data_IF_542814656700
#
_entry.id   IF_542814656700
#
_cell.length_a   1.000
_cell.length_b   1.000
_cell.length_c   1.000
_cell.angle_alpha   90.00
_cell.angle_beta   90.00
_cell.angle_gamma   90.00
#
_symmetry.space_group_name_H-M   'P 1'
#
loop_
_entity.id
_entity.type
_entity.pdbx_description
1 polymer ?
#
# COMPACT_ATOMS: atom_id res chain seq x y z
N UNK A 1 -2.22 -13.79 -6.55
CA UNK A 1 -2.22 -12.32 -6.51
C UNK A 1 -1.91 -11.01 -5.45
N UNK A 2 -2.16 -11.89 -4.12
CA UNK A 2 -1.16 -11.07 -3.24
C UNK A 2 0.14 -10.82 -2.98
N UNK A 3 1.00 -12.16 -3.45
CA UNK A 3 2.12 -12.13 -3.91
C UNK A 3 3.16 -11.88 -5.21
N UNK A 4 2.37 -12.00 -6.25
CA UNK A 4 2.65 -11.13 -7.26
C UNK A 4 2.28 -9.41 -7.50
N UNK A 5 1.70 -8.61 -6.52
CA UNK A 5 1.37 -7.63 -6.72
C UNK A 5 2.62 -6.90 -5.09
N UNK A 6 3.21 -7.80 -4.44
CA UNK A 6 3.93 -7.59 -3.25
C UNK A 6 5.71 -7.64 -3.90
N UNK A 7 5.88 -8.55 -4.94
CA UNK A 7 7.32 -8.89 -5.65
C UNK A 7 7.64 -7.64 -6.73
N UNK A 8 5.91 -7.05 -7.44
CA UNK A 8 6.01 -5.78 -8.05
C UNK A 8 6.30 -4.61 -7.25
N UNK A 9 5.52 -4.68 -6.16
CA UNK A 9 5.73 -3.53 -4.92
C UNK A 9 7.46 -3.46 -4.96
N UNK A 10 7.92 -4.27 -4.86
CA UNK A 10 9.71 -4.81 -3.90
C UNK A 10 10.26 -4.11 -5.34
N UNK A 11 9.93 -4.51 -6.41
CA UNK A 11 10.85 -4.58 -7.92
C UNK A 11 10.84 -2.57 -8.06
N UNK A 12 9.68 -2.40 -7.85
CA UNK A 12 9.23 -0.51 -7.80
C UNK A 12 10.27 -0.11 -6.95
N UNK A 13 10.01 -0.12 -5.77
CA UNK A 13 10.60 0.02 -4.35
C UNK A 13 12.56 0.42 -5.08
N UNK A 14 13.07 -0.72 -5.63
CA UNK A 14 14.22 -1.37 -5.43
C UNK A 14 14.54 -0.12 -6.88
N UNK A 15 14.04 -0.25 -7.55
CA UNK A 15 14.34 0.53 -9.14
C UNK A 15 13.89 2.20 -8.65
N UNK A 16 13.20 2.49 -7.77
CA UNK A 16 13.27 4.02 -7.21
C UNK A 16 14.71 4.32 -6.36
N UNK A 17 14.67 3.84 -5.35
CA UNK A 17 15.70 3.96 -4.92
C UNK A 17 16.73 3.50 -5.34
N UNK A 18 17.42 2.96 -6.43
CA UNK A 18 18.97 2.90 -7.48
C UNK A 18 18.58 4.18 -8.11
N UNK A 19 17.55 4.66 -8.67
CA UNK A 19 17.53 5.94 -9.61
C UNK A 19 18.05 7.20 -8.38
N UNK A 20 17.02 7.19 -7.23
CA UNK A 20 17.41 8.22 -6.57
C UNK A 20 18.80 8.44 -6.00
N UNK A 21 19.40 7.53 -5.57
CA UNK A 21 20.72 7.68 -5.39
C UNK A 21 21.73 7.58 -6.15
N UNK A 22 21.48 7.80 -7.82
CA UNK A 22 22.12 7.71 -8.82
C UNK A 22 22.15 9.08 -9.40
N UNK A 23 20.61 9.85 -9.10
CA UNK A 23 20.46 11.25 -9.02
C UNK A 23 21.16 11.81 -7.93
N UNK A 24 21.25 11.78 -6.94
CA UNK A 24 21.40 11.96 -6.01
C UNK A 24 23.24 12.09 -5.73
N UNK A 25 23.68 11.65 -6.24
CA UNK A 25 25.07 11.08 -6.28
C UNK A 25 25.80 12.11 -7.31
N UNK A 26 24.60 11.95 -8.36
CA UNK A 26 25.10 13.33 -9.31
C UNK A 26 25.23 14.91 -8.58
N UNK A 27 24.25 15.03 -8.46
CA UNK A 27 23.67 16.58 -7.82
C UNK A 27 25.40 16.70 -6.84
N UNK A 28 25.27 15.86 -5.66
CA UNK A 28 26.24 16.14 -4.69
C UNK A 28 27.30 16.10 -4.69
N UNK A 29 27.80 15.20 -6.12
CA UNK A 29 29.01 15.11 -6.90
C UNK A 29 29.67 14.13 -5.61
N UNK A 30 29.39 13.56 -4.35
CA UNK A 30 29.96 12.79 -3.78
C UNK A 30 29.15 11.53 -3.27
N UNK A 31 29.09 10.17 -2.88
CA UNK A 31 28.24 9.46 -2.53
C UNK A 31 28.58 9.71 -0.77
N UNK A 32 29.41 9.43 -0.55
CA UNK A 32 29.99 10.16 1.02
C UNK A 32 28.77 11.75 1.63
N UNK A 33 28.91 12.72 0.53
CA UNK A 33 28.45 13.78 0.82
C UNK A 33 26.75 13.25 0.85
N UNK A 34 26.53 12.52 0.07
CA UNK A 34 24.87 11.91 0.08
C UNK A 34 24.47 11.51 1.21
N UNK A 35 25.59 10.65 2.18
CA UNK A 35 25.11 9.65 3.23
C UNK A 35 25.34 11.05 4.30
N UNK A 36 26.51 12.12 4.44
CA UNK A 36 26.07 13.00 5.67
C UNK A 36 24.98 13.74 5.18
N UNK A 37 24.83 13.99 3.98
CA UNK A 37 23.10 15.22 4.33
C UNK A 37 22.02 14.25 4.44
N UNK A 38 22.01 12.80 4.45
CA UNK A 38 20.88 11.93 4.91
C UNK A 38 20.62 11.91 6.15
N UNK A 39 22.46 11.86 7.31
CA UNK A 39 22.41 11.69 8.17
C UNK A 39 22.12 13.30 9.16
N UNK A 40 22.37 13.96 8.33
CA UNK A 40 22.02 15.81 9.42
C UNK A 40 21.03 16.24 8.57
N UNK A 41 20.46 15.90 7.88
CA UNK A 41 19.11 16.54 7.98
C UNK A 41 17.69 15.86 7.30
N UNK A 42 17.92 14.87 6.58
CA UNK A 42 17.03 14.29 5.70
C UNK A 42 16.17 12.69 6.86
N UNK A 43 17.10 12.37 7.57
CA UNK A 43 16.49 10.96 8.41
C UNK A 43 15.75 12.00 9.47
N UNK A 44 15.62 12.85 10.17
CA UNK A 44 14.31 13.52 11.18
C UNK A 44 13.00 13.22 10.38
N UNK A 45 13.14 14.23 9.14
CA UNK A 45 12.12 14.21 8.43
C UNK A 45 11.40 12.74 7.95
N UNK A 46 12.54 11.54 7.59
CA UNK A 46 12.15 10.31 6.69
C UNK A 46 11.19 10.08 8.31
N UNK A 47 11.45 9.63 9.44
CA UNK A 47 11.23 9.06 10.56
C UNK A 47 9.90 9.96 11.36
N UNK A 48 9.94 11.54 11.12
CA UNK A 48 8.65 11.94 11.46
C UNK A 48 7.50 11.69 10.37
N UNK A 49 7.92 11.79 8.54
CA UNK A 49 6.83 11.74 8.15
C UNK A 49 6.30 10.37 7.87
N UNK A 50 6.79 9.29 7.64
CA UNK A 50 6.66 7.66 8.00
C UNK A 50 5.66 7.48 8.99
N UNK A 51 6.28 7.87 10.28
CA UNK A 51 5.53 7.55 11.95
C UNK A 51 4.05 8.29 11.34
N UNK A 52 3.98 9.94 11.14
CA UNK A 52 2.64 10.05 10.91
C UNK A 52 1.56 9.67 9.37
N UNK A 53 2.63 9.05 8.60
CA UNK A 53 1.83 8.08 7.50
C UNK A 53 1.17 6.91 8.16
N UNK A 54 1.82 6.15 8.63
CA UNK A 54 1.32 4.93 9.14
C UNK A 54 0.44 5.32 10.28
N UNK A 55 0.02 6.81 10.96
CA UNK A 55 -1.02 6.58 11.87
C UNK A 55 -2.51 7.40 11.17
N UNK A 56 -1.98 8.10 9.77
CA UNK A 56 -2.67 8.50 8.72
C UNK A 56 -3.76 6.87 8.13
N UNK A 57 -2.58 6.57 8.00
CA UNK A 57 -2.95 5.05 7.33
C UNK A 57 -3.66 3.98 7.96
N UNK A 58 -3.32 4.24 9.36
CA UNK A 58 -4.15 3.09 10.18
C UNK A 58 -5.82 3.90 10.69
N UNK A 59 -6.26 4.69 10.64
CA UNK A 59 -7.21 5.56 10.55
C UNK A 59 -7.79 5.67 8.94
N UNK A 60 -7.09 5.62 8.24
CA UNK A 60 -7.86 5.38 6.70
C UNK A 60 -8.41 3.80 6.35
N UNK A 61 -7.45 3.10 7.07
CA UNK A 61 -8.24 1.35 7.01
C UNK A 61 -9.06 1.03 7.77
N UNK A 62 -9.45 1.54 8.61
CA UNK A 62 -10.59 1.19 9.67
C UNK A 62 -11.94 2.00 8.41
N UNK A 63 -11.70 3.19 8.17
CA UNK A 63 -12.79 3.90 7.51
C UNK A 63 -13.58 3.05 5.93
N UNK A 64 -11.71 3.09 4.95
CA UNK A 64 -12.15 2.18 4.34
C UNK A 64 -12.63 0.65 4.48
N UNK A 65 -12.45 -0.04 5.07
CA UNK A 65 -12.34 -1.25 5.42
C UNK A 65 -14.35 -1.25 5.83
N UNK A 66 -14.28 -0.31 6.58
CA UNK A 66 -15.91 -0.58 7.26
C UNK A 66 -16.81 0.07 5.67
N UNK A 67 -16.48 1.26 5.27
CA UNK A 67 -17.75 2.02 4.30
C UNK A 67 -17.57 0.95 2.94
N UNK A 68 -15.91 0.21 2.56
CA UNK A 68 -16.79 -0.58 1.89
C UNK A 68 -17.53 -2.15 2.20
N UNK A 69 -17.56 -2.22 3.36
CA UNK A 69 -18.27 -3.59 3.68
C UNK A 69 -19.52 -3.12 3.37
N UNK A 70 -20.28 -1.93 4.51
CA UNK A 70 -21.35 -1.68 4.60
C UNK A 70 -21.97 -1.24 3.16
N UNK A 71 -21.28 -0.46 2.43
CA UNK A 71 -21.92 0.68 1.10
C UNK A 71 -21.56 -0.62 -0.13
N UNK A 72 -20.88 -1.69 0.15
CA UNK A 72 -20.48 -2.36 -1.19
C UNK A 72 -21.18 -3.17 -1.37
N UNK A 73 -20.30 -3.81 -0.13
CA UNK A 73 -20.20 -5.76 -0.33
C UNK A 73 -21.75 -5.59 0.62
N UNK A 74 -22.27 -5.47 1.70
CA UNK A 74 -23.71 -5.47 2.27
C UNK A 74 -24.39 -5.05 1.36
N UNK A 75 -24.37 -4.37 0.29
CA UNK A 75 -25.64 -4.02 -0.44
C UNK A 75 -26.11 -5.15 -1.34
N UNK A 76 -27.44 -5.19 -1.62
CA UNK A 76 -28.90 -5.96 -2.15
C UNK A 76 -27.77 -5.67 -3.38
N UNK A 77 -27.59 -4.78 -4.19
CA UNK A 77 -27.37 -4.54 -5.32
C UNK A 77 -25.75 -5.70 -5.89
N UNK A 78 -24.46 -5.23 -5.04
CA UNK A 78 -23.71 -6.41 -4.83
C UNK A 78 -23.93 -7.38 -5.12
N UNK A 79 -24.63 -7.98 -4.37
CA UNK A 79 -25.00 -9.61 -3.82
C UNK A 79 -25.46 -9.70 -5.29
N UNK A 80 -26.80 -9.26 -6.14
CA UNK A 80 -27.22 -9.63 -7.17
C UNK A 80 -26.22 -9.55 -8.50
N UNK A 81 -25.18 -8.50 -8.60
CA UNK A 81 -24.26 -8.65 -9.24
C UNK A 81 -23.33 -10.01 -9.09
N UNK A 82 -22.61 -9.96 -7.76
CA UNK A 82 -22.11 -11.69 -7.36
C UNK A 82 -22.59 -13.05 -8.21
N UNK A 83 -24.43 -13.31 -7.61
CA UNK A 83 -24.72 -14.17 -8.38
C UNK A 83 -24.88 -14.25 -9.71
N UNK A 84 -25.08 -13.27 -10.37
CA UNK A 84 -25.29 -13.01 -11.82
C UNK A 84 -23.90 -13.44 -12.45
N UNK A 85 -23.06 -12.81 -11.99
CA UNK A 85 -21.57 -13.45 -12.69
C UNK A 85 -21.06 -14.56 -12.46
N UNK A 86 -21.66 -14.88 -11.06
CA UNK A 86 -20.67 -16.38 -10.81
C UNK A 86 -22.19 -17.72 -11.67
N UNK A 87 -23.18 -17.55 -12.41
CA UNK A 87 -24.01 -17.95 -12.99
C UNK A 87 -24.45 -19.23 -11.85
N UNK A 88 -24.49 -18.74 -10.24
CA UNK A 88 -25.52 -19.22 -9.08
C UNK A 88 -27.01 -19.73 -9.56
N UNK A 89 -27.33 -20.90 -8.79
CA UNK A 89 -28.58 -21.35 -9.36
C UNK A 89 -29.08 -21.17 -8.17
N UNK A 90 -30.78 -21.15 -7.96
CA UNK A 90 -31.52 -20.81 -6.77
C UNK A 90 -31.23 -22.09 -5.94
N UNK A 91 -30.44 -22.15 -4.74
CA UNK A 91 -29.71 -23.07 -4.23
C UNK A 91 -28.41 -23.19 -3.70
N UNK A 92 -27.85 -22.76 -4.12
CA UNK A 92 -26.68 -22.10 -3.97
C UNK A 92 -25.96 -21.95 -3.05
N UNK A 93 -25.37 -22.28 -1.93
CA UNK A 93 -24.53 -21.42 -0.85
C UNK A 93 -23.68 -20.61 -1.08
N UNK A 94 -23.87 -19.23 -0.99
CA UNK A 94 -22.85 -18.02 -1.24
C UNK A 94 -21.70 -18.37 0.14
N UNK A 95 -20.85 -18.65 -0.07
CA UNK A 95 -19.89 -18.76 0.99
C UNK A 95 -19.46 -17.07 1.20
N UNK A 96 -19.69 -16.71 2.46
CA UNK A 96 -19.25 -15.68 2.92
C UNK A 96 -17.92 -14.90 2.55
N UNK A 97 -17.01 -15.87 2.70
CA UNK A 97 -15.66 -15.95 2.32
C UNK A 97 -15.26 -15.38 1.05
N UNK A 98 -15.94 -15.74 0.19
CA UNK A 98 -15.53 -15.75 -1.63
C UNK A 98 -16.29 -14.05 -2.07
N UNK A 99 -17.38 -13.94 -1.45
CA UNK A 99 -17.94 -12.54 -1.49
C UNK A 99 -16.73 -11.27 -0.86
N UNK A 100 -16.31 -11.67 0.28
CA UNK A 100 -15.70 -10.57 0.43
C UNK A 100 -14.22 -10.75 0.32
N UNK A 101 -13.72 -11.37 -0.01
CA UNK A 101 -12.02 -11.83 -0.89
C UNK A 101 -11.12 -10.48 -1.39
N UNK A 102 -11.92 -10.08 -2.30
CA UNK A 102 -11.47 -8.50 -2.60
C UNK A 102 -11.44 -7.45 -1.55
N UNK A 103 -11.89 -7.40 -0.41
CA UNK A 103 -12.17 -6.76 0.82
C UNK A 103 -10.74 -7.44 1.62
N UNK A 104 -10.70 -8.19 1.43
CA UNK A 104 -9.56 -9.23 2.40
C UNK A 104 -8.49 -8.92 1.85
N UNK A 105 -8.12 -8.96 0.61
CA UNK A 105 -6.82 -8.32 -0.02
C UNK A 105 -6.37 -6.80 -0.04
N UNK A 106 -7.12 -6.10 0.00
CA UNK A 106 -7.01 -4.56 -0.17
C UNK A 106 -6.81 -4.76 1.55
N UNK A 107 -7.47 -5.08 2.63
CA UNK A 107 -7.19 -4.97 4.06
C UNK A 107 -5.92 -5.19 4.53
N UNK A 108 -5.45 -6.50 3.75
CA UNK A 108 -4.21 -7.27 3.81
C UNK A 108 -3.23 -6.52 3.13
N UNK A 109 -3.38 -5.52 2.03
CA UNK A 109 -1.67 -4.92 1.50
C UNK A 109 -1.72 -3.52 2.31
N UNK A 110 -3.11 -3.31 2.63
CA UNK A 110 -2.65 -1.41 3.73
C UNK A 110 -2.56 -2.17 4.79
N UNK A 111 -2.57 -2.95 5.43
CA UNK A 111 -2.07 -3.54 6.77
C UNK A 111 -0.62 -3.86 6.18
N UNK A 112 0.09 -4.14 5.24
CA UNK A 112 1.07 -4.35 5.11
C UNK A 112 2.31 -3.15 4.69
N UNK A 113 1.29 -2.49 4.21
CA UNK A 113 1.98 -0.89 3.96
C UNK A 113 1.85 0.01 5.29
N UNK A 114 1.02 0.08 5.83
CA UNK A 114 0.93 0.67 7.18
C UNK A 114 2.35 0.07 8.17
N UNK A 115 2.75 -1.72 8.67
CA UNK A 115 3.52 -2.44 9.12
C UNK A 115 5.12 -1.49 8.48
N UNK A 116 4.99 -1.29 6.65
CA UNK A 116 6.08 -1.38 6.06
C UNK A 116 6.61 0.10 6.44
N UNK A 117 5.69 1.31 6.82
CA UNK A 117 6.07 2.62 7.31
C UNK A 117 6.14 2.65 8.63
N UNK A 118 5.76 1.66 9.61
CA UNK A 118 6.17 1.76 10.83
C UNK A 118 7.75 1.43 11.01
N UNK A 119 7.72 -0.02 10.41
CA UNK A 119 9.10 -0.50 10.18
C UNK A 119 10.44 0.35 9.92
N UNK A 120 10.26 1.16 8.62
CA UNK A 120 10.62 2.30 8.31
C UNK A 120 10.87 3.52 8.95
N UNK A 121 9.99 3.68 9.84
CA UNK A 121 10.11 4.84 10.99
C UNK A 121 11.35 4.17 12.12
N UNK A 122 11.08 3.00 12.53
CA UNK A 122 11.69 2.46 13.82
C UNK A 122 13.52 2.44 13.07
N UNK A 123 13.41 1.83 11.71
CA UNK A 123 15.03 1.57 11.09
C UNK A 123 15.51 3.09 10.57
N UNK A 124 14.76 3.68 10.96
CA UNK A 124 15.61 5.48 10.68
C UNK A 124 16.10 5.82 11.93
N UNK A 125 15.05 5.40 12.95
CA UNK A 125 15.69 5.75 14.21
C UNK A 125 17.03 4.97 14.79
N UNK A 126 16.62 3.39 14.02
CA UNK A 126 17.68 2.67 14.83
C UNK A 126 19.09 2.66 13.71
N UNK A 127 19.01 2.39 12.16
CA UNK A 127 20.26 2.07 12.01
C UNK A 127 20.22 3.19 11.32
N UNK A 128 19.69 4.07 11.13
CA UNK A 128 19.84 5.60 10.53
C UNK A 128 20.71 6.72 11.63
N UNK A 129 21.09 6.45 12.77
CA UNK A 129 22.31 6.59 13.58
C UNK A 129 23.71 6.73 12.95
N UNK A 130 23.87 5.23 12.63
CA UNK A 130 24.74 4.47 12.01
C UNK A 130 25.77 5.16 11.48
N UNK A 131 26.93 5.10 12.03
CA UNK A 131 28.52 6.28 11.10
C UNK A 131 28.95 4.74 10.03
N UNK A 132 28.40 4.18 9.67
CA UNK A 132 29.01 2.71 8.53
C UNK A 132 27.93 3.12 7.43
N UNK A 133 28.34 3.53 6.35
CA UNK A 133 27.86 3.10 5.11
C UNK A 133 26.94 2.31 4.70
N UNK A 134 27.84 1.56 5.30
CA UNK A 134 26.79 -0.15 4.29
C UNK A 134 25.66 -0.37 5.59
N UNK A 135 25.69 -0.22 6.45
CA UNK A 135 24.65 0.12 7.46
C UNK A 135 23.31 1.04 6.73
N UNK A 136 24.00 1.96 6.73
CA UNK A 136 22.77 3.62 6.09
C UNK A 136 21.80 3.22 4.52
N UNK A 137 22.72 1.88 3.75
CA UNK A 137 21.48 1.55 2.94
C UNK A 137 20.15 0.69 3.06
N UNK A 138 20.17 0.00 4.69
CA UNK A 138 19.06 -0.45 4.61
C UNK A 138 17.84 0.68 5.49
N UNK A 139 18.16 1.29 6.08
CA UNK A 139 17.07 2.77 6.57
C UNK A 139 16.85 3.79 5.52
N UNK A 140 17.77 3.96 4.40
CA UNK A 140 17.76 4.77 3.19
C UNK A 140 16.77 3.67 2.01
N UNK A 141 17.05 2.62 2.03
CA UNK A 141 16.03 1.60 1.29
C UNK A 141 14.04 1.82 1.55
N UNK A 142 14.27 1.36 2.40
CA UNK A 142 12.76 1.23 3.70
C UNK A 142 11.77 2.06 2.62
N UNK A 143 12.19 3.27 2.85
CA UNK A 143 11.40 4.71 2.80
C UNK A 143 10.88 4.29 1.21
N UNK A 144 11.48 3.64 0.24
CA UNK A 144 11.06 3.22 -1.09
C UNK A 144 10.20 2.14 -1.16
N UNK A 145 10.38 1.16 -0.50
CA UNK A 145 9.81 0.16 -0.16
C UNK A 145 8.44 0.61 0.50
N UNK A 146 8.16 1.53 1.45
CA UNK A 146 6.96 1.52 2.22
C UNK A 146 5.90 2.47 1.33
N UNK A 147 6.61 3.55 0.50
CA UNK A 147 6.09 4.29 -0.38
C UNK A 147 5.16 3.06 -1.95
N UNK A 148 6.32 2.31 -2.30
CA UNK A 148 5.87 2.20 -3.36
C UNK A 148 4.74 0.51 -3.28
N UNK A 149 4.39 -0.13 -1.98
CA UNK A 149 3.36 -0.66 -0.95
C UNK A 149 1.86 0.30 -1.03
N UNK A 150 2.43 1.40 -0.10
CA UNK A 150 0.99 2.54 0.16
C UNK A 150 0.50 2.69 -1.55
N UNK A 151 1.37 3.26 -2.99
CA UNK A 151 0.84 3.34 -3.92
C UNK A 151 0.23 1.70 -4.55
N UNK A 152 0.97 0.99 -4.07
CA UNK A 152 -0.59 -0.08 -4.91
C UNK A 152 -1.17 -0.42 -3.99
N UNK A 153 -1.36 -0.31 -2.65
CA UNK A 153 -2.47 -0.12 -1.91
C UNK A 153 -3.37 0.40 -2.15
N UNK A 154 -3.20 1.54 -2.63
CA UNK A 154 -4.30 2.85 -3.24
C UNK A 154 -4.27 2.26 -4.41
N UNK A 155 -3.80 1.78 -5.81
CA UNK A 155 -4.61 1.43 -6.61
C UNK A 155 -5.20 0.36 -6.87
N UNK A 156 -4.70 -0.76 -5.52
CA UNK A 156 -6.11 -1.41 -5.80
C UNK A 156 -7.42 -1.46 -5.36
N UNK A 157 -7.29 -0.22 -3.82
CA UNK A 157 -8.17 0.12 -3.30
C UNK A 157 -9.32 0.93 -4.87
N UNK A 158 -8.42 1.63 -5.64
CA UNK A 158 -9.22 2.60 -6.15
C UNK A 158 -9.40 1.70 -7.80
N UNK A 159 -8.79 0.55 -8.43
CA UNK A 159 -9.41 -0.41 -8.95
C UNK A 159 -11.02 -0.83 -8.49
N UNK A 160 -11.08 -1.38 -7.12
CA UNK A 160 -12.20 -1.90 -6.72
C UNK A 160 -13.39 -0.77 -6.61
N UNK A 161 -12.99 0.50 -6.39
CA UNK A 161 -13.55 1.58 -6.33
C UNK A 161 -14.40 1.93 -7.93
N UNK A 162 -13.35 1.71 -8.79
CA UNK A 162 -13.95 1.96 -9.95
C UNK A 162 -14.54 0.83 -10.60
N UNK A 163 -14.36 -0.46 -10.27
CA UNK A 163 -14.91 -1.47 -10.70
C UNK A 163 -16.71 -1.75 -10.48
N UNK A 164 -16.87 -1.07 -9.11
CA UNK A 164 -18.18 -0.55 -9.01
C UNK A 164 -18.54 0.05 -9.47
N UNK A 165 -18.54 1.21 -9.13
CA UNK A 165 -19.04 2.98 -10.01
C UNK A 165 -19.37 2.67 -11.59
N UNK A 166 -18.37 1.49 -12.15
CA UNK A 166 -18.45 1.09 -13.48
C UNK A 166 -19.10 -0.15 -13.77
N UNK A 167 -19.79 -0.84 -12.69
CA UNK A 167 -20.62 -1.94 -12.50
C UNK A 167 -22.06 -0.92 -13.00
N UNK A 168 -22.53 -0.88 -14.55
CA UNK A 168 -23.46 -0.64 -15.27
C UNK A 168 -25.05 -1.18 -14.35
N UNK A 169 -25.45 -0.53 -13.34
CA UNK A 169 -26.99 -0.65 -12.80
C UNK A 169 -28.01 -0.70 -14.22
N UNK A 170 -28.15 -1.68 -15.61
CA UNK A 170 -28.92 -1.89 -15.82
C UNK A 170 -29.99 -1.83 -14.40
N UNK A 171 -30.47 -1.03 -13.62
CA UNK A 171 -31.66 -0.84 -12.80
C UNK A 171 -32.96 -0.46 -14.22
N UNK A 172 -33.61 -1.84 -14.46
CA UNK A 172 -34.80 -1.70 -15.36
C UNK A 172 -35.41 -1.44 -14.39
N UNK A 173 -36.55 -0.51 -14.35
CA UNK A 173 -37.41 0.01 -13.41
C UNK A 173 -38.34 -0.77 -14.08
N UNK A 174 -39.29 -1.74 -14.10
CA UNK A 174 -40.43 -2.46 -13.99
C UNK A 174 -40.94 -3.31 -12.94
#
# INVERSE_FOLDING_TARGET
MILRNAIVGLILGILAYIASVYIGGKIVGSYSGLSDLYRSSMRGYFFSAFLGISSFLLSLLTFVVINLKEKMFDSEDYKKIYIKHKQLNAGDEIKKHDLYKPLVVITTMLVFSISCSILTSILQFTLGLSSNCWILIIPTLTPFIAISFMVLSLYQMSQLIFQWLRSEDVIKIS
#
